data_IF_053157443950
#
_entry.id   IF_053157443950
#
_cell.length_a   1.000
_cell.length_b   1.000
_cell.length_c   1.000
_cell.angle_alpha   90.00
_cell.angle_beta   90.00
_cell.angle_gamma   90.00
#
_symmetry.space_group_name_H-M   'P 1'
#
loop_
_entity.id
_entity.type
_entity.pdbx_description
1 polymer ?
#
# COMPACT_ATOMS: atom_id res chain seq x y z
N UNK A 1 -41.02 -3.67 -23.14
CA UNK A 1 -40.04 -3.15 -22.14
C UNK A 1 -38.39 -2.81 -23.20
N UNK A 2 -38.11 -1.40 -22.69
CA UNK A 2 -36.59 -1.30 -23.48
C UNK A 2 -35.64 -2.01 -22.88
N UNK A 3 -34.39 -2.65 -23.74
CA UNK A 3 -33.47 -3.18 -23.36
C UNK A 3 -32.21 -2.20 -23.06
N UNK A 4 -32.28 -1.61 -21.64
CA UNK A 4 -31.92 -0.58 -20.76
C UNK A 4 -30.00 -1.23 -20.78
N UNK A 5 -29.30 -0.84 -21.38
CA UNK A 5 -27.62 -1.66 -21.61
C UNK A 5 -27.04 -0.25 -21.12
N UNK A 6 -26.80 -0.79 -19.35
CA UNK A 6 -25.73 0.10 -18.27
C UNK A 6 -24.26 -0.41 -19.11
N UNK A 7 -23.41 0.93 -19.54
CA UNK A 7 -22.42 0.55 -19.51
C UNK A 7 -21.10 1.18 -18.61
N UNK A 8 -20.32 0.10 -17.77
CA UNK A 8 -19.64 1.82 -16.70
C UNK A 8 -18.47 1.97 -17.33
N UNK A 9 -18.39 3.52 -17.22
CA UNK A 9 -17.45 4.15 -17.50
C UNK A 9 -15.76 3.74 -16.88
N UNK A 10 -15.45 2.98 -17.34
CA UNK A 10 -13.93 2.41 -16.54
C UNK A 10 -12.99 3.71 -16.56
N UNK A 11 -12.97 4.90 -17.29
CA UNK A 11 -12.50 5.81 -17.44
C UNK A 11 -13.03 6.68 -15.62
N UNK A 12 -13.79 6.83 -15.19
CA UNK A 12 -14.38 6.98 -14.11
C UNK A 12 -14.09 6.34 -12.80
N UNK A 13 -14.09 4.92 -13.27
CA UNK A 13 -13.56 4.29 -12.60
C UNK A 13 -12.31 4.52 -11.86
N UNK A 14 -11.28 4.29 -12.57
CA UNK A 14 -9.80 4.07 -12.29
C UNK A 14 -9.45 5.69 -11.92
N UNK A 15 -10.34 7.10 -11.85
CA UNK A 15 -10.24 8.13 -11.30
C UNK A 15 -10.98 7.78 -9.74
N UNK A 16 -11.78 6.88 -9.79
CA UNK A 16 -12.06 6.91 -8.01
C UNK A 16 -11.29 6.24 -7.19
N UNK A 17 -10.75 4.91 -8.06
CA UNK A 17 -9.49 3.98 -7.67
C UNK A 17 -8.39 4.77 -7.74
N UNK A 18 -8.08 5.97 -8.00
CA UNK A 18 -6.85 6.83 -7.71
C UNK A 18 -6.67 7.91 -7.00
N UNK A 19 -8.10 8.43 -6.25
CA UNK A 19 -8.85 9.20 -5.88
C UNK A 19 -7.59 9.35 -4.18
N UNK A 20 -7.58 11.05 -4.42
CA UNK A 20 -6.76 11.01 -2.98
C UNK A 20 -7.71 10.22 -1.65
N UNK A 21 -8.81 10.08 -1.50
CA UNK A 21 -9.35 9.76 -0.38
C UNK A 21 -8.66 8.13 -0.59
N UNK A 22 -8.79 7.28 -1.30
CA UNK A 22 -8.50 5.65 -1.30
C UNK A 22 -6.38 6.28 -1.32
N UNK A 23 -6.13 6.78 -1.71
CA UNK A 23 -4.76 7.00 -1.55
C UNK A 23 -4.41 6.96 0.11
N UNK A 24 -5.36 7.87 0.50
CA UNK A 24 -5.31 8.30 1.99
C UNK A 24 -5.12 7.12 2.75
N UNK A 25 -6.49 6.57 2.51
CA UNK A 25 -6.14 5.00 3.24
C UNK A 25 -5.66 4.16 2.88
N UNK A 26 -4.81 3.74 2.16
CA UNK A 26 -3.76 2.42 1.61
C UNK A 26 -2.66 3.34 2.24
N UNK A 27 -2.10 4.62 2.38
CA UNK A 27 -0.96 4.94 3.37
C UNK A 27 -1.36 4.68 4.58
N UNK A 28 -2.59 5.29 5.27
CA UNK A 28 -2.95 4.63 6.57
C UNK A 28 -2.52 3.24 6.76
N UNK A 29 -3.11 2.61 5.51
CA UNK A 29 -2.87 0.47 6.18
C UNK A 29 -1.25 0.46 5.86
N UNK A 30 -0.57 0.71 4.85
CA UNK A 30 1.02 0.93 4.54
C UNK A 30 1.93 1.59 5.66
N UNK A 31 1.24 2.70 6.81
CA UNK A 31 1.96 3.13 8.01
C UNK A 31 1.90 2.23 8.88
N UNK A 32 0.35 1.27 9.38
CA UNK A 32 0.43 0.68 10.55
C UNK A 32 1.44 -0.79 9.88
N UNK A 33 1.60 -1.12 8.86
CA UNK A 33 2.53 -1.91 8.36
C UNK A 33 4.08 -1.64 8.65
N UNK A 34 4.39 -0.48 8.37
CA UNK A 34 5.74 0.18 8.80
C UNK A 34 5.99 0.26 10.19
N UNK A 35 4.89 0.75 11.18
CA UNK A 35 5.07 0.40 12.65
C UNK A 35 5.44 -0.33 13.48
N UNK A 36 4.74 -1.61 12.71
CA UNK A 36 4.84 -3.34 12.66
C UNK A 36 6.73 -3.37 12.68
N UNK A 37 6.77 -2.88 11.30
CA UNK A 37 7.88 -3.50 11.07
C UNK A 37 9.29 -2.91 11.81
N UNK A 38 9.22 -1.47 12.12
CA UNK A 38 9.88 -0.45 12.55
C UNK A 38 10.37 -1.12 14.23
N UNK A 39 9.11 -1.71 14.69
CA UNK A 39 9.11 -2.65 16.13
C UNK A 39 9.93 -4.12 16.21
N UNK A 40 10.23 -4.19 14.99
CA UNK A 40 10.91 -5.58 14.63
C UNK A 40 12.14 -5.50 14.03
N UNK A 41 13.40 -5.61 14.98
CA UNK A 41 14.95 -5.41 14.90
C UNK A 41 15.38 -4.13 15.05
N UNK A 42 16.39 -3.68 14.23
CA UNK A 42 17.01 -2.37 13.99
C UNK A 42 16.50 -1.73 12.74
N UNK A 43 15.75 -2.44 12.18
CA UNK A 43 15.61 -1.80 10.85
C UNK A 43 14.40 -0.40 10.65
N UNK A 44 14.43 0.54 10.00
CA UNK A 44 13.56 1.60 9.39
C UNK A 44 13.18 1.45 7.92
N UNK A 45 11.77 1.52 8.36
CA UNK A 45 11.41 1.24 6.88
C UNK A 45 10.98 2.54 6.34
N UNK A 46 10.04 2.46 5.19
CA UNK A 46 9.60 3.52 4.63
C UNK A 46 7.82 3.53 3.64
N UNK A 47 6.93 4.16 4.25
CA UNK A 47 5.69 3.61 3.41
C UNK A 47 5.13 4.66 2.49
N UNK A 48 5.04 4.40 1.75
CA UNK A 48 4.80 5.59 0.34
C UNK A 48 3.31 5.22 -0.63
N UNK A 49 2.93 6.18 -1.10
CA UNK A 49 1.43 5.63 -2.03
C UNK A 49 1.87 6.57 -3.32
N UNK A 50 0.98 6.15 -4.26
CA UNK A 50 1.44 6.33 -5.59
C UNK A 50 0.32 5.87 -6.31
N UNK A 51 -0.16 6.83 -6.84
CA UNK A 51 -1.20 6.40 -8.21
C UNK A 51 -0.51 5.85 -9.26
N UNK A 52 -1.27 4.43 -10.10
CA UNK A 52 -0.97 3.82 -10.88
C UNK A 52 -1.82 3.91 -12.27
N UNK A 53 -1.27 3.03 -13.32
CA UNK A 53 -2.53 3.16 -14.71
C UNK A 53 -3.42 3.07 -14.33
N UNK A 54 -4.39 1.80 -13.62
CA UNK A 54 -6.03 1.53 -13.38
C UNK A 54 -5.84 1.89 -11.91
N UNK A 55 -4.98 1.74 -10.64
CA UNK A 55 -5.59 1.99 -9.36
C UNK A 55 -4.37 2.36 -8.35
N UNK A 56 -4.48 3.24 -7.56
CA UNK A 56 -3.38 3.18 -6.28
C UNK A 56 -2.92 2.18 -5.87
N UNK A 57 -1.73 2.65 -5.31
CA UNK A 57 -0.89 1.17 -4.37
C UNK A 57 -0.16 1.92 -3.68
N UNK A 58 0.20 1.32 -2.20
CA UNK A 58 1.00 1.54 -1.48
C UNK A 58 1.95 0.06 -1.07
N UNK A 59 3.16 0.62 -0.44
CA UNK A 59 4.00 0.29 -0.77
C UNK A 59 5.10 0.70 1.00
N UNK A 60 5.83 -0.93 1.51
CA UNK A 60 6.51 -0.43 2.32
C UNK A 60 7.49 -0.64 2.17
N UNK A 61 8.94 0.17 1.94
CA UNK A 61 10.22 -0.47 1.77
C UNK A 61 11.48 -0.08 2.91
N UNK A 62 12.36 -0.60 2.38
CA UNK A 62 13.96 -0.41 3.55
C UNK A 62 14.51 0.62 2.33
N UNK A 63 14.91 1.81 2.60
CA UNK A 63 15.90 2.05 2.27
C UNK A 63 17.36 2.12 2.40
N UNK A 64 18.09 1.45 3.62
CA UNK A 64 19.19 1.66 3.95
C UNK A 64 19.19 0.27 3.93
N UNK A 65 21.08 -0.32 4.13
CA UNK A 65 21.56 -1.25 4.00
C UNK A 65 21.25 -1.71 5.56
N UNK A 66 21.22 -1.19 6.63
CA UNK A 66 20.91 -1.79 7.76
C UNK A 66 19.48 -2.62 7.84
N UNK A 67 18.20 -1.45 7.56
CA UNK A 67 17.09 -2.28 7.53
C UNK A 67 17.08 -3.33 6.46
N UNK A 68 17.58 -3.63 5.29
CA UNK A 68 17.75 -4.73 4.83
C UNK A 68 18.34 -5.80 4.94
N UNK A 69 19.20 -5.64 5.53
CA UNK A 69 19.97 -6.40 6.75
C UNK A 69 19.20 -7.47 7.78
N UNK A 70 18.28 -6.16 8.62
CA UNK A 70 17.41 -6.33 9.16
C UNK A 70 16.01 -7.35 8.49
N UNK A 71 15.57 -7.00 7.77
CA UNK A 71 14.46 -7.54 7.00
C UNK A 71 14.78 -9.04 6.74
N UNK A 72 16.16 -8.83 5.95
CA UNK A 72 16.42 -10.50 5.54
C UNK A 72 16.60 -11.63 6.54
N UNK A 73 17.01 -10.96 7.95
CA UNK A 73 17.44 -11.89 9.53
C UNK A 73 15.91 -12.16 10.00
N UNK A 74 15.29 -10.99 9.84
CA UNK A 74 13.61 -11.30 10.60
C UNK A 74 12.82 -11.42 10.31
N UNK A 75 12.16 -11.26 8.90
CA UNK A 75 11.73 -11.21 7.71
C UNK A 75 10.19 -10.45 8.44
N UNK A 76 11.02 -9.39 8.44
CA UNK A 76 10.03 -8.06 9.33
C UNK A 76 8.82 -7.58 8.41
N UNK A 77 8.94 -7.55 7.21
CA UNK A 77 7.91 -7.06 6.28
C UNK A 77 6.45 -7.54 6.09
N UNK A 78 7.31 -9.43 5.66
CA UNK A 78 6.43 -10.53 5.67
C UNK A 78 5.55 -10.82 7.10
N UNK A 79 6.10 -10.33 8.25
CA UNK A 79 5.41 -10.68 9.24
C UNK A 79 4.58 -9.49 9.56
N UNK A 80 4.89 -8.51 9.07
CA UNK A 80 4.18 -7.28 9.26
C UNK A 80 2.74 -6.93 8.51
N UNK A 81 2.62 -7.80 7.12
CA UNK A 81 1.52 -7.73 6.05
C UNK A 81 0.22 -7.29 7.23
N UNK A 82 -0.11 -8.26 7.64
CA UNK A 82 -1.20 -8.40 8.35
C UNK A 82 -1.87 -7.24 9.19
N UNK A 83 -0.83 -6.31 9.54
CA UNK A 83 -1.45 -4.97 10.34
C UNK A 83 -2.10 -3.87 9.59
N UNK A 84 -1.86 -4.33 7.92
CA UNK A 84 -2.91 -3.18 7.11
C UNK A 84 -3.93 -3.88 6.72
N UNK A 85 -4.37 -5.35 7.12
CA UNK A 85 -5.80 -5.36 6.73
C UNK A 85 -6.93 -4.46 7.61
#
# INVERSE_FOLDING_TARGET
>A
MADVKVKINSAGARQLLNSAAVQGELLKRAEKIKVRADGMGSGKYVADVQPGKNRAHAMVKTTDFISKKSNAKHNTLLKSINAGK
#
